data_IF_240441672918
#
_entry.id   IF_240441672918
#
_cell.length_a   1.000
_cell.length_b   1.000
_cell.length_c   1.000
_cell.angle_alpha   90.00
_cell.angle_beta   90.00
_cell.angle_gamma   90.00
#
_symmetry.space_group_name_H-M   'P 1'
#
loop_
_entity.id
_entity.type
_entity.pdbx_description
1 polymer ?
#
# COMPACT_ATOMS: atom_id res chain seq x y z
N UNK A 1 36.75 -39.27 -8.38
CA UNK A 1 35.49 -39.69 -6.48
C UNK A 1 36.86 -39.99 -5.99
N UNK A 2 36.82 -39.07 -5.11
CA UNK A 2 38.02 -38.81 -3.17
C UNK A 2 37.64 -40.66 -3.05
N UNK A 3 38.71 -40.62 -2.61
CA UNK A 3 39.22 -42.47 -2.00
C UNK A 3 38.57 -42.43 -0.82
N UNK A 4 38.33 -41.02 -0.10
CA UNK A 4 37.27 -41.67 1.23
C UNK A 4 36.24 -40.29 1.16
N UNK A 5 35.32 -40.74 0.82
CA UNK A 5 34.25 -39.85 0.79
C UNK A 5 33.76 -39.14 2.17
N UNK A 6 34.37 -39.89 3.26
CA UNK A 6 33.67 -39.65 5.08
C UNK A 6 34.71 -38.23 5.32
N UNK A 7 36.24 -38.54 5.09
CA UNK A 7 37.33 -37.79 4.93
C UNK A 7 36.52 -36.00 4.12
N UNK A 8 36.29 -36.28 2.92
CA UNK A 8 35.84 -35.21 2.14
C UNK A 8 34.69 -34.51 2.48
N UNK A 9 33.45 -35.26 2.95
CA UNK A 9 32.30 -34.62 3.30
C UNK A 9 32.68 -33.68 4.83
N UNK A 10 33.19 -34.29 5.93
CA UNK A 10 33.97 -33.77 6.78
C UNK A 10 34.43 -32.47 6.39
N UNK A 11 35.49 -32.31 5.72
CA UNK A 11 36.37 -31.24 5.00
C UNK A 11 35.67 -30.05 4.32
N UNK A 12 34.60 -30.46 3.45
CA UNK A 12 34.05 -29.57 2.75
C UNK A 12 33.32 -28.87 4.28
N UNK A 13 32.45 -29.49 4.59
CA UNK A 13 31.45 -28.58 5.92
C UNK A 13 32.40 -28.00 6.33
N UNK A 14 34.00 -27.94 6.91
CA UNK A 14 34.69 -27.39 7.64
C UNK A 14 35.34 -25.98 7.00
N UNK A 15 35.80 -26.33 5.78
CA UNK A 15 35.62 -25.51 4.62
C UNK A 15 34.47 -24.07 4.06
N UNK A 16 33.74 -24.68 4.40
CA UNK A 16 32.31 -23.41 4.50
C UNK A 16 32.12 -22.89 5.44
N UNK A 17 32.04 -23.84 6.50
CA UNK A 17 32.38 -22.63 7.72
C UNK A 17 33.19 -21.56 7.98
N UNK A 18 34.25 -22.30 7.97
CA UNK A 18 35.78 -21.44 7.69
C UNK A 18 35.15 -20.16 6.79
N UNK A 19 34.96 -20.64 5.41
CA UNK A 19 34.78 -19.25 4.57
C UNK A 19 33.72 -18.33 4.65
N UNK A 20 32.45 -18.80 5.69
CA UNK A 20 31.36 -18.00 5.96
C UNK A 20 31.55 -16.64 7.15
N UNK A 21 33.01 -17.61 8.10
CA UNK A 21 33.08 -16.40 9.07
C UNK A 21 34.43 -15.47 8.48
N UNK A 22 35.39 -15.98 7.91
CA UNK A 22 36.53 -15.64 7.82
C UNK A 22 37.17 -15.33 6.28
N UNK A 23 36.32 -15.26 5.39
CA UNK A 23 36.47 -15.40 3.87
C UNK A 23 37.37 -16.13 3.24
N UNK A 24 37.40 -16.29 1.92
CA UNK A 24 37.82 -17.26 1.29
C UNK A 24 39.24 -16.87 0.46
N UNK A 25 40.04 -16.59 1.49
CA UNK A 25 41.50 -16.57 1.08
C UNK A 25 42.28 -17.52 0.77
N UNK A 26 42.88 -17.70 -0.02
CA UNK A 26 43.44 -19.21 -0.14
C UNK A 26 44.50 -20.02 0.00
N UNK A 27 45.39 -19.27 1.21
CA UNK A 27 46.34 -19.75 2.23
C UNK A 27 45.90 -19.84 3.31
N UNK A 28 44.88 -19.02 4.10
CA UNK A 28 44.23 -19.56 5.03
C UNK A 28 43.13 -20.27 5.00
N UNK A 29 42.89 -20.19 4.08
CA UNK A 29 41.59 -21.76 4.07
C UNK A 29 42.43 -23.00 3.67
N UNK A 30 43.37 -22.82 3.13
CA UNK A 30 44.32 -24.18 2.72
C UNK A 30 44.85 -24.84 4.00
N UNK A 31 45.57 -23.62 4.78
CA UNK A 31 45.87 -23.85 6.53
C UNK A 31 44.60 -24.35 7.38
N UNK A 32 43.50 -24.00 6.90
CA UNK A 32 42.38 -24.75 7.82
C UNK A 32 42.37 -25.85 7.17
N UNK A 33 41.76 -26.14 6.03
CA UNK A 33 41.45 -27.63 5.99
C UNK A 33 42.45 -28.68 6.40
N UNK A 34 43.84 -28.06 6.28
CA UNK A 34 45.38 -29.07 7.14
C UNK A 34 44.89 -29.64 8.44
N UNK A 35 44.57 -28.45 9.07
CA UNK A 35 44.22 -28.35 10.70
C UNK A 35 43.32 -29.33 10.57
N UNK A 36 42.23 -29.07 10.55
CA UNK A 36 40.86 -29.63 10.16
C UNK A 36 40.69 -31.32 9.82
N UNK A 37 41.78 -31.12 9.02
CA UNK A 37 41.82 -33.05 8.70
C UNK A 37 42.69 -34.05 9.51
N UNK A 38 43.67 -33.09 9.96
CA UNK A 38 44.50 -33.60 11.04
C UNK A 38 44.12 -33.68 12.38
N UNK A 39 42.96 -33.07 12.37
CA UNK A 39 41.99 -32.53 13.75
C UNK A 39 41.20 -33.93 13.67
N UNK A 40 39.71 -34.46 12.65
CA UNK A 40 39.74 -35.56 12.17
C UNK A 40 40.01 -36.48 12.38
N UNK A 41 41.20 -37.08 11.34
CA UNK A 41 42.33 -38.05 11.67
C UNK A 41 42.70 -38.33 12.90
N UNK A 42 42.77 -37.54 13.86
CA UNK A 42 43.53 -37.94 15.43
C UNK A 42 41.96 -38.53 16.07
N UNK A 43 40.78 -38.44 15.52
CA UNK A 43 39.50 -38.34 16.54
C UNK A 43 38.65 -39.29 15.54
N UNK A 44 37.59 -39.09 14.65
CA UNK A 44 36.72 -39.01 13.93
C UNK A 44 37.42 -40.24 13.27
N UNK A 45 38.50 -39.79 12.23
CA UNK A 45 39.24 -40.69 11.03
C UNK A 45 39.86 -41.86 11.62
N UNK A 46 40.10 -42.27 12.75
CA UNK A 46 40.81 -42.95 13.35
C UNK A 46 40.65 -44.36 12.52
N UNK A 47 41.79 -45.06 11.72
CA UNK A 47 41.66 -46.39 11.13
C UNK A 47 41.31 -45.88 9.44
N UNK A 48 41.05 -44.77 9.07
CA UNK A 48 40.23 -44.14 7.59
C UNK A 48 41.11 -45.12 6.65
N UNK A 49 42.30 -45.47 6.95
CA UNK A 49 43.27 -46.03 5.64
C UNK A 49 44.33 -44.64 4.78
N UNK A 50 43.08 -43.92 4.96
CA UNK A 50 44.06 -42.66 4.09
C UNK A 50 45.38 -42.31 4.50
N UNK A 51 46.62 -42.37 3.12
CA UNK A 51 47.74 -42.44 2.94
C UNK A 51 48.07 -40.65 2.78
N UNK A 52 49.00 -40.17 3.43
CA UNK A 52 49.41 -39.40 3.96
C UNK A 52 49.63 -38.04 2.57
N UNK A 53 49.62 -38.65 1.23
CA UNK A 53 49.64 -38.15 -0.01
C UNK A 53 48.23 -37.90 -0.59
N UNK A 54 47.45 -38.89 -0.21
CA UNK A 54 45.48 -38.78 -0.49
C UNK A 54 45.27 -37.70 0.56
N UNK A 55 45.47 -37.40 1.75
CA UNK A 55 44.79 -36.69 2.75
C UNK A 55 45.56 -35.33 2.31
N UNK A 56 46.76 -34.99 1.34
CA UNK A 56 47.33 -33.82 0.90
C UNK A 56 46.24 -33.45 -0.49
N UNK A 57 46.08 -34.12 -1.02
CA UNK A 57 45.57 -33.61 -2.52
C UNK A 57 44.33 -33.63 -1.89
N UNK A 58 43.67 -34.10 -0.91
CA UNK A 58 41.93 -33.93 -0.72
C UNK A 58 42.03 -32.25 0.03
N UNK A 59 42.79 -32.32 0.64
CA UNK A 59 43.16 -30.45 0.73
C UNK A 59 42.83 -29.61 0.09
N UNK A 60 43.89 -30.04 -1.20
CA UNK A 60 44.28 -28.97 -2.29
C UNK A 60 42.54 -29.07 -2.97
N UNK A 61 42.35 -30.21 -3.29
CA UNK A 61 40.87 -30.20 -4.27
C UNK A 61 40.12 -29.38 -3.23
N UNK A 62 39.44 -29.53 -2.05
CA UNK A 62 38.66 -28.78 -1.34
C UNK A 62 38.97 -27.04 -1.20
N UNK A 63 40.05 -26.68 -0.72
CA UNK A 63 40.29 -25.52 -0.57
C UNK A 63 40.31 -24.66 -2.00
N UNK A 64 41.07 -25.52 -3.47
CA UNK A 64 40.85 -24.63 -3.89
C UNK A 64 39.82 -24.57 -4.59
N UNK A 65 38.87 -25.76 -4.48
CA UNK A 65 37.27 -25.52 -5.38
C UNK A 65 36.99 -24.71 -4.29
N UNK A 66 36.54 -24.68 -3.08
CA UNK A 66 35.78 -23.62 -2.13
C UNK A 66 36.23 -22.38 -2.17
N UNK A 67 37.61 -22.09 -2.89
CA UNK A 67 38.10 -20.66 -2.96
C UNK A 67 37.73 -20.42 -4.02
N UNK A 68 37.31 -20.89 -4.93
CA UNK A 68 37.51 -20.51 -6.59
C UNK A 68 35.75 -20.38 -6.59
N UNK A 69 34.22 -21.22 -6.17
CA UNK A 69 33.26 -20.95 -6.11
C UNK A 69 32.00 -20.93 -5.02
N UNK A 70 32.67 -20.79 -3.90
CA UNK A 70 32.02 -20.58 -2.91
C UNK A 70 32.27 -18.83 -2.35
N UNK A 71 31.32 -18.21 -2.30
CA UNK A 71 31.30 -16.61 -1.85
C UNK A 71 31.05 -16.93 -0.09
N UNK A 72 31.36 -16.07 0.33
CA UNK A 72 30.11 -15.52 1.64
C UNK A 72 29.12 -15.30 1.43
N UNK A 73 27.70 -15.78 2.17
CA UNK A 73 26.62 -15.33 2.00
C UNK A 73 26.37 -14.18 2.74
N UNK A 74 25.46 -13.36 1.98
CA UNK A 74 25.98 -11.49 2.34
C UNK A 74 24.28 -12.07 3.14
N UNK A 75 24.75 -12.03 4.65
CA UNK A 75 24.23 -12.33 6.19
C UNK A 75 22.89 -11.05 5.84
N UNK A 76 21.72 -11.98 5.36
CA UNK A 76 20.65 -11.32 5.39
C UNK A 76 20.40 -10.62 6.59
N UNK A 77 19.90 -9.22 7.12
CA UNK A 77 19.37 -8.63 8.29
C UNK A 77 18.02 -9.66 8.68
N UNK A 78 18.32 -10.81 9.90
CA UNK A 78 17.13 -11.28 9.99
C UNK A 78 15.39 -10.56 10.55
N UNK A 79 14.63 -9.89 9.83
CA UNK A 79 13.87 -9.34 10.00
C UNK A 79 13.00 -10.22 10.29
N UNK A 80 12.00 -9.92 11.64
CA UNK A 80 11.16 -10.90 11.81
C UNK A 80 9.89 -10.95 11.14
N UNK A 81 9.06 -11.96 11.10
CA UNK A 81 8.02 -11.85 9.63
C UNK A 81 6.60 -10.29 10.19
N UNK A 82 6.63 -10.22 11.37
CA UNK A 82 6.34 -8.85 12.12
C UNK A 82 6.43 -7.71 11.59
N UNK A 83 7.87 -7.51 10.79
CA UNK A 83 8.88 -6.58 10.72
C UNK A 83 8.05 -6.80 9.44
N UNK A 84 8.37 -7.34 8.53
CA UNK A 84 8.02 -7.28 7.12
C UNK A 84 6.38 -7.14 6.54
N UNK A 85 5.67 -8.20 7.84
CA UNK A 85 4.37 -7.67 7.32
C UNK A 85 3.50 -5.64 8.05
N UNK A 86 4.36 -5.29 8.53
CA UNK A 86 4.83 -3.53 8.87
C UNK A 86 4.91 -3.08 7.66
N UNK A 87 6.16 -3.18 7.53
CA UNK A 87 6.74 -2.36 6.06
C UNK A 87 5.49 -2.58 4.79
N UNK A 88 5.02 -3.41 4.77
CA UNK A 88 4.22 -3.94 3.75
C UNK A 88 2.56 -3.16 3.46
N UNK A 89 2.44 -2.62 4.74
CA UNK A 89 1.13 -1.98 4.95
C UNK A 89 1.49 -0.75 4.82
N UNK A 90 2.23 -0.27 5.63
CA UNK A 90 2.83 1.41 5.31
C UNK A 90 4.05 2.25 3.96
N UNK A 91 3.33 0.65 3.25
CA UNK A 91 4.45 1.04 1.69
C UNK A 91 3.50 2.24 1.03
N UNK A 92 2.27 2.25 0.57
CA UNK A 92 1.61 3.35 0.48
C UNK A 92 1.74 4.88 0.65
N UNK A 93 1.90 4.93 2.41
CA UNK A 93 2.12 6.25 2.62
C UNK A 93 3.56 6.87 1.99
N UNK A 94 4.44 6.35 1.64
CA UNK A 94 5.39 6.34 1.12
C UNK A 94 5.39 6.69 -0.43
N UNK A 95 4.57 6.73 -1.11
CA UNK A 95 3.60 7.16 -2.12
C UNK A 95 3.27 8.70 -2.29
N UNK A 96 2.12 8.39 -1.02
CA UNK A 96 1.61 10.01 -0.45
C UNK A 96 3.22 10.82 -0.37
N UNK A 97 4.18 10.68 0.25
CA UNK A 97 5.23 11.21 0.61
C UNK A 97 5.85 11.96 -0.36
N UNK A 98 5.56 10.89 -1.49
CA UNK A 98 6.70 11.05 -2.71
C UNK A 98 5.78 12.26 -3.47
N UNK A 99 4.64 12.27 -3.30
CA UNK A 99 3.66 13.59 -4.40
C UNK A 99 3.89 15.00 -3.49
N UNK A 100 3.98 14.51 -1.93
CA UNK A 100 3.78 15.96 -1.40
C UNK A 100 5.26 16.71 -1.31
N UNK A 101 6.38 15.74 -1.60
CA UNK A 101 7.65 16.42 -1.49
C UNK A 101 7.77 16.67 -3.68
N UNK A 102 7.10 17.27 -4.07
CA UNK A 102 6.48 17.36 -5.25
C UNK A 102 7.78 16.58 -6.84
N UNK A 103 7.73 15.34 -6.24
CA UNK A 103 7.98 14.30 -6.83
C UNK A 103 7.05 13.28 -7.34
N UNK A 104 7.36 12.92 -8.21
CA UNK A 104 6.58 12.07 -8.70
C UNK A 104 5.87 10.86 -8.29
N UNK A 105 4.65 10.14 -7.65
CA UNK A 105 4.59 9.16 -6.37
C UNK A 105 5.01 8.14 -7.61
N UNK A 106 6.20 7.22 -7.83
CA UNK A 106 6.41 6.27 -7.47
C UNK A 106 7.22 5.38 -6.70
N UNK A 107 7.17 4.02 -7.33
CA UNK A 107 7.71 3.49 -6.51
C UNK A 107 9.19 3.31 -6.28
N UNK A 108 10.29 4.02 -7.35
CA UNK A 108 11.60 4.72 -6.80
C UNK A 108 11.35 5.53 -6.14
N UNK A 109 10.92 6.76 -5.89
CA UNK A 109 10.68 7.63 -5.13
C UNK A 109 10.32 7.51 -3.77
N UNK A 110 8.86 6.73 -3.45
CA UNK A 110 8.66 5.88 -2.13
C UNK A 110 9.78 4.73 -1.94
N UNK A 111 10.53 4.08 -2.24
CA UNK A 111 12.29 3.47 -2.04
C UNK A 111 12.77 4.20 -1.45
N UNK A 112 12.94 5.60 -2.17
CA UNK A 112 14.53 6.59 -1.42
C UNK A 112 13.91 6.72 -0.17
N UNK A 113 12.36 7.16 0.18
CA UNK A 113 11.88 7.83 1.47
C UNK A 113 12.26 6.87 2.03
N UNK A 114 11.78 5.85 1.93
CA UNK A 114 11.74 4.66 3.06
C UNK A 114 12.85 3.99 3.52
N UNK A 115 13.89 4.46 2.65
CA UNK A 115 15.02 3.51 2.95
C UNK A 115 15.31 2.62 2.65
N UNK A 116 14.35 1.85 1.64
CA UNK A 116 14.24 0.43 1.12
C UNK A 116 14.32 0.31 -0.42
N UNK A 117 14.66 -1.36 -0.61
CA UNK A 117 15.33 -1.72 -2.06
C UNK A 117 14.23 -1.14 -3.03
N UNK A 118 13.92 -1.14 -4.64
CA UNK A 118 13.15 -0.52 -5.30
C UNK A 118 12.41 -1.35 -5.05
N UNK A 119 12.59 -3.10 -5.38
CA UNK A 119 12.39 -4.20 -5.27
C UNK A 119 10.87 -4.75 -4.13
N UNK A 120 11.56 -4.82 -3.27
CA UNK A 120 10.75 -4.37 -1.81
C UNK A 120 9.96 -3.61 -1.93
N UNK A 121 9.78 -2.49 -1.84
CA UNK A 121 8.70 -1.58 -2.00
C UNK A 121 7.87 -1.54 -3.05
N UNK A 122 8.11 -2.50 -4.59
CA UNK A 122 7.23 -3.16 -5.55
C UNK A 122 6.18 -3.85 -5.33
N UNK A 123 7.16 -4.56 -4.34
CA UNK A 123 6.57 -5.73 -4.08
C UNK A 123 5.76 -5.46 -2.39
N UNK A 124 5.37 -4.80 -1.72
CA UNK A 124 4.49 -4.13 -1.04
C UNK A 124 3.71 -3.88 -1.09
N UNK A 125 3.73 -2.53 -2.56
CA UNK A 125 2.72 -2.07 -3.04
C UNK A 125 1.55 -3.12 -3.73
N UNK A 126 2.40 -3.73 -4.34
CA UNK A 126 1.06 -4.38 -5.34
C UNK A 126 0.77 -5.73 -4.60
N UNK A 127 1.21 -6.33 -2.77
CA UNK A 127 0.23 -6.82 -2.59
C UNK A 127 -0.80 -5.94 -1.88
N UNK A 128 -0.61 -4.57 -1.88
CA UNK A 128 -2.37 -3.34 -1.78
C UNK A 128 -2.30 -3.53 -2.79
N UNK A 129 -2.51 -4.52 -4.10
CA UNK A 129 -3.08 -3.91 -5.47
C UNK A 129 -2.94 -2.34 -6.12
N UNK A 130 -1.74 -1.78 -5.45
CA UNK A 130 -1.46 -0.34 -5.93
C UNK A 130 -0.14 -0.27 -6.80
N UNK A 131 -0.28 0.29 -7.84
CA UNK A 131 0.44 0.25 -9.30
C UNK A 131 0.71 1.12 -9.62
N UNK A 132 1.47 2.16 -9.78
CA UNK A 132 1.37 3.99 -10.02
C UNK A 132 1.25 4.04 -11.49
N UNK A 133 2.46 3.38 -11.97
CA UNK A 133 3.14 3.32 -13.37
C UNK A 133 1.80 2.67 -14.05
N UNK A 134 1.25 1.86 -13.69
CA UNK A 134 -0.31 1.49 -14.55
C UNK A 134 -1.69 2.11 -14.35
N UNK A 135 -1.70 2.83 -13.13
CA UNK A 135 -2.75 3.64 -12.71
C UNK A 135 -1.98 5.21 -13.81
N UNK A 136 -1.04 5.60 -13.53
CA UNK A 136 -0.68 6.75 -14.58
C UNK A 136 -1.30 6.58 -16.19
N UNK A 137 -0.76 5.25 -16.33
CA UNK A 137 -1.03 4.64 -17.71
C UNK A 137 -2.44 4.67 -18.01
N UNK A 138 -3.53 4.35 -17.50
CA UNK A 138 -4.42 4.30 -17.50
C UNK A 138 -5.59 6.04 -17.29
N UNK A 139 -4.87 6.85 -16.73
CA UNK A 139 -5.02 8.29 -16.77
C UNK A 139 -4.64 8.84 -17.59
N UNK A 140 -3.94 8.26 -18.85
CA UNK A 140 -3.45 8.97 -19.95
C UNK A 140 -4.64 8.72 -20.79
N UNK A 141 -5.49 7.28 -20.67
CA UNK A 141 -6.11 7.08 -21.28
C UNK A 141 -7.18 8.14 -22.04
N UNK A 142 -7.89 7.99 -23.44
CA UNK A 142 -9.00 8.57 -23.81
C UNK A 142 -10.07 8.34 -22.18
N UNK A 143 -10.93 9.02 -22.82
CA UNK A 143 -12.33 9.08 -21.68
C UNK A 143 -12.83 7.65 -21.27
N UNK A 144 -13.11 7.26 -22.87
CA UNK A 144 -14.00 6.11 -22.75
C UNK A 144 -12.98 4.89 -22.99
N UNK A 145 -12.03 4.81 -23.74
CA UNK A 145 -10.66 3.76 -23.51
C UNK A 145 -10.32 3.68 -21.94
N UNK A 146 -10.65 4.57 -20.97
CA UNK A 146 -10.08 4.91 -19.89
C UNK A 146 -11.19 4.03 -18.54
N UNK A 147 -12.43 4.21 -19.25
CA UNK A 147 -13.92 3.35 -19.19
C UNK A 147 -13.84 2.23 -18.91
N UNK A 148 -12.95 1.71 -20.43
CA UNK A 148 -12.96 0.28 -20.88
C UNK A 148 -11.90 -0.02 -19.97
N UNK A 149 -10.76 0.34 -19.62
CA UNK A 149 -9.89 -0.29 -18.98
C UNK A 149 -10.36 -0.73 -17.31
N UNK A 150 -11.00 -0.08 -16.94
CA UNK A 150 -11.81 -0.03 -15.45
C UNK A 150 -12.91 -0.56 -15.68
N UNK A 151 -13.95 -1.05 -16.56
CA UNK A 151 -14.72 -2.34 -16.51
C UNK A 151 -13.54 -3.77 -16.80
N UNK A 152 -12.36 -3.87 -17.27
CA UNK A 152 -11.90 -4.54 -17.70
C UNK A 152 -11.25 -5.42 -15.90
N UNK A 153 -10.69 -4.00 -15.62
CA UNK A 153 -10.07 -4.32 -13.91
C UNK A 153 -11.20 -4.84 -12.94
N UNK A 154 -12.50 -4.70 -13.15
CA UNK A 154 -13.38 -5.14 -11.95
C UNK A 154 -13.84 -6.76 -12.78
N UNK A 155 -13.44 -6.25 -13.64
CA UNK A 155 -14.10 -7.89 -14.58
C UNK A 155 -13.01 -9.27 -14.08
N UNK A 156 -11.80 -8.60 -14.39
CA UNK A 156 -10.64 -9.59 -13.89
C UNK A 156 -9.49 -9.13 -13.19
N UNK A 157 -9.85 -9.50 -11.72
CA UNK A 157 -9.46 -9.02 -10.82
C UNK A 157 -8.27 -9.86 -10.48
N UNK A 158 -7.95 -11.19 -11.10
CA UNK A 158 -6.66 -11.59 -10.91
C UNK A 158 -6.18 -12.15 -12.48
N UNK A 159 -5.45 -12.78 -12.96
CA UNK A 159 -4.77 -13.08 -13.87
C UNK A 159 -5.90 -14.66 -14.65
N UNK A 160 -5.71 -14.36 -15.75
CA UNK A 160 -7.19 -15.65 -16.30
C UNK A 160 -7.34 -14.82 -17.98
N UNK A 161 -8.33 -15.11 -19.08
CA UNK A 161 -8.84 -15.00 -20.60
C UNK A 161 -9.67 -15.68 -19.66
N UNK A 162 -10.89 -14.60 -20.72
CA UNK A 162 -11.75 -14.34 -20.56
C UNK A 162 -12.78 -14.46 -22.46
N UNK A 163 -13.67 -15.58 -22.72
CA UNK A 163 -14.16 -14.83 -24.36
C UNK A 163 -15.87 -13.85 -23.89
N UNK A 164 -15.98 -12.73 -24.14
CA UNK A 164 -16.86 -11.85 -24.31
C UNK A 164 -17.77 -11.56 -25.54
N UNK A 165 -19.33 -11.32 -25.81
CA UNK A 165 -19.84 -10.78 -26.69
C UNK A 165 -19.62 -9.88 -27.23
N UNK A 166 -18.93 -9.31 -28.29
CA UNK A 166 -18.69 -7.74 -28.80
C UNK A 166 -20.20 -6.81 -28.31
N UNK A 167 -21.70 -7.34 -28.59
CA UNK A 167 -22.73 -6.30 -28.18
C UNK A 167 -22.71 -6.01 -26.77
N UNK A 168 -22.38 -7.27 -25.91
CA UNK A 168 -22.41 -7.38 -24.66
C UNK A 168 -21.23 -6.02 -23.93
N UNK A 169 -19.93 -5.75 -24.90
CA UNK A 169 -18.77 -5.46 -24.62
C UNK A 169 -19.29 -3.71 -24.55
N UNK A 170 -20.01 -3.76 -25.84
CA UNK A 170 -20.59 -2.02 -26.41
C UNK A 170 -21.71 -1.45 -25.25
N UNK A 171 -22.53 -2.68 -25.16
CA UNK A 171 -23.63 -2.40 -23.99
C UNK A 171 -23.11 -2.30 -22.88
N UNK A 172 -22.30 -2.35 -22.08
CA UNK A 172 -21.34 -2.17 -20.86
C UNK A 172 -21.01 -0.80 -20.86
N UNK A 173 -20.59 -0.59 -21.75
CA UNK A 173 -19.22 0.42 -21.98
C UNK A 173 -19.83 1.60 -22.07
N UNK A 174 -21.09 2.03 -22.89
CA UNK A 174 -21.71 3.09 -23.04
C UNK A 174 -23.16 3.15 -22.33
N UNK A 175 -23.81 2.22 -21.56
CA UNK A 175 -24.91 2.37 -21.43
C UNK A 175 -25.00 1.80 -20.22
N UNK A 176 -23.90 0.64 -19.39
CA UNK A 176 -23.63 0.24 -18.80
C UNK A 176 -24.39 -0.72 -18.49
N UNK A 177 -25.33 -1.56 -19.30
CA UNK A 177 -26.48 -2.33 -19.33
C UNK A 177 -25.34 -3.64 -19.68
N UNK A 178 -26.37 -5.19 -19.58
CA UNK A 178 -25.73 -6.28 -19.73
C UNK A 178 -26.10 -6.93 -21.24
N UNK A 179 -27.26 -6.34 -21.93
CA UNK A 179 -27.87 -6.51 -23.08
C UNK A 179 -28.31 -5.13 -23.83
N UNK A 180 -27.59 -5.23 -25.33
CA UNK A 180 -27.77 -3.73 -25.96
C UNK A 180 -28.97 -3.46 -26.28
N UNK A 181 -29.74 -2.50 -26.00
CA UNK A 181 -31.24 -1.83 -26.08
C UNK A 181 -31.33 -2.17 -27.45
N UNK A 182 -32.50 -3.23 -27.38
CA UNK A 182 -33.39 -2.78 -28.82
C UNK A 182 -34.10 -1.78 -29.88
N UNK A 183 -34.62 -0.68 -28.63
CA UNK A 183 -34.72 0.48 -29.10
C UNK A 183 -33.37 1.76 -30.01
N UNK A 184 -32.28 1.08 -29.63
CA UNK A 184 -31.62 1.82 -30.07
C UNK A 184 -31.20 2.04 -31.85
N UNK A 185 -31.15 2.59 -32.11
CA UNK A 185 -30.67 3.54 -33.74
C UNK A 185 -29.57 2.51 -34.10
N UNK A 186 -29.90 1.78 -35.25
CA UNK A 186 -29.07 1.48 -35.87
C UNK A 186 -27.59 1.81 -36.39
N UNK A 187 -27.68 3.36 -36.82
CA UNK A 187 -27.04 3.99 -36.78
C UNK A 187 -25.43 4.25 -35.59
N UNK A 188 -26.38 4.71 -34.75
CA UNK A 188 -25.59 4.19 -33.42
C UNK A 188 -25.05 3.01 -32.99
N UNK A 189 -25.58 2.17 -33.22
CA UNK A 189 -25.08 1.05 -32.75
C UNK A 189 -24.09 0.21 -33.91
N UNK A 190 -24.10 0.60 -35.08
CA UNK A 190 -23.05 0.48 -35.62
C UNK A 190 -21.40 1.03 -35.34
N UNK A 191 -22.03 2.67 -35.33
CA UNK A 191 -20.91 3.57 -35.15
C UNK A 191 -19.86 3.18 -33.98
N UNK A 192 -21.09 2.25 -32.90
CA UNK A 192 -20.40 2.10 -31.38
C UNK A 192 -19.46 0.77 -31.83
N UNK A 193 -20.27 -0.40 -32.29
CA UNK A 193 -19.26 -1.19 -32.89
C UNK A 193 -18.02 -0.68 -33.57
N UNK A 194 -18.10 -0.35 -34.69
CA UNK A 194 -16.73 0.38 -35.37
C UNK A 194 -15.90 1.03 -34.32
N UNK A 195 -15.92 1.56 -33.69
CA UNK A 195 -15.18 2.27 -32.46
C UNK A 195 -14.79 1.72 -31.24
N UNK A 196 -15.26 0.84 -31.16
CA UNK A 196 -14.89 -0.50 -29.68
C UNK A 196 -13.10 -1.14 -30.14
N UNK A 197 -12.92 -2.02 -31.39
CA UNK A 197 -12.11 -2.42 -31.74
C UNK A 197 -10.69 -1.33 -31.62
N UNK A 198 -11.21 0.19 -31.89
CA UNK A 198 -10.26 1.28 -31.51
C UNK A 198 -9.55 1.55 -30.07
N UNK A 199 -10.36 1.33 -29.20
CA UNK A 199 -10.74 1.83 -27.61
C UNK A 199 -9.99 0.29 -27.05
N UNK A 200 -10.34 -1.20 -28.03
CA UNK A 200 -9.26 -1.83 -27.29
C UNK A 200 -8.09 -2.37 -27.60
N UNK A 201 -7.49 -1.58 -29.14
CA UNK A 201 -6.61 -1.21 -28.94
C UNK A 201 -5.58 -0.75 -28.42
N UNK A 202 -6.49 0.56 -28.07
CA UNK A 202 -5.71 1.62 -27.21
C UNK A 202 -5.09 0.77 -25.84
N UNK A 203 -6.27 0.32 -25.26
CA UNK A 203 -6.09 -0.16 -24.04
C UNK A 203 -5.24 -0.86 -23.75
N UNK A 204 -4.87 -1.70 -25.20
CA UNK A 204 -3.61 -2.81 -25.14
C UNK A 204 -2.27 -2.19 -25.32
N UNK A 205 -2.51 -1.68 -26.24
CA UNK A 205 -1.26 -0.43 -26.80
C UNK A 205 -0.71 0.55 -25.01
N UNK A 206 -1.48 0.93 -24.44
CA UNK A 206 -1.17 1.62 -23.38
C UNK A 206 -0.44 0.79 -22.29
N UNK A 207 -0.37 -1.12 -22.50
CA UNK A 207 0.47 -2.01 -21.35
C UNK A 207 0.27 -1.96 -20.30
N UNK A 208 -0.84 -1.92 -20.22
CA UNK A 208 -1.69 -2.31 -18.48
C UNK A 208 -1.88 -3.37 -18.31
N UNK A 209 -1.63 -4.71 -19.30
CA UNK A 209 -1.38 -5.83 -18.77
C UNK A 209 -2.67 -6.51 -19.78
N UNK A 210 -3.32 -5.99 -20.04
CA UNK A 210 -4.69 -6.71 -20.95
C UNK A 210 -4.31 -7.01 -22.23
N UNK A 211 -4.56 -7.75 -22.92
CA UNK A 211 -4.01 -8.26 -24.08
C UNK A 211 -5.75 -8.66 -25.03
N UNK A 212 -6.00 -8.13 -25.73
CA UNK A 212 -7.56 -8.43 -26.83
C UNK A 212 -7.09 -9.08 -28.24
N UNK A 213 -7.76 -9.97 -28.42
CA UNK A 213 -8.22 -10.19 -29.84
C UNK A 213 -9.71 -9.86 -30.09
N UNK A 214 -10.06 -9.63 -31.79
CA UNK A 214 -11.20 -9.73 -31.78
C UNK A 214 -11.74 -10.58 -32.85
N UNK A 215 -12.63 -12.02 -33.14
CA UNK A 215 -12.75 -12.36 -33.99
C UNK A 215 -14.33 -12.11 -34.14
N UNK A 216 -14.72 -12.03 -35.16
CA UNK A 216 -16.28 -11.39 -35.52
C UNK A 216 -17.41 -11.23 -34.53
N UNK A 217 -17.90 -11.52 -33.93
CA UNK A 217 -18.79 -10.88 -32.61
C UNK A 217 -18.26 -11.46 -31.09
N UNK A 218 -17.23 -11.76 -31.11
CA UNK A 218 -16.43 -12.17 -30.03
C UNK A 218 -15.02 -11.96 -30.08
N UNK A 219 -15.04 -11.63 -28.53
CA UNK A 219 -13.88 -10.36 -28.20
C UNK A 219 -12.94 -11.54 -26.86
N UNK A 220 -11.43 -12.38 -27.37
CA UNK A 220 -11.17 -12.60 -26.26
C UNK A 220 -10.20 -11.98 -25.37
N UNK A 221 -10.12 -11.95 -23.93
CA UNK A 221 -9.66 -10.86 -23.58
C UNK A 221 -8.75 -11.37 -22.58
N UNK A 222 -7.46 -11.30 -22.32
CA UNK A 222 -6.05 -12.27 -21.50
C UNK A 222 -5.70 -10.83 -20.27
N UNK A 223 -5.38 -11.27 -19.23
CA UNK A 223 -4.82 -10.60 -18.36
C UNK A 223 -3.42 -11.10 -18.35
N UNK A 224 -2.47 -10.18 -18.34
CA UNK A 224 -1.21 -10.79 -18.12
C UNK A 224 -0.10 -11.17 -19.67
N UNK A 225 0.04 -12.91 -19.46
CA UNK A 225 0.35 -13.45 -20.95
C UNK A 225 -0.56 -12.98 -21.95
N UNK A 226 0.34 -12.51 -23.41
CA UNK A 226 -0.19 -12.51 -24.61
C UNK A 226 -0.83 -13.71 -24.96
N UNK A 227 -1.70 -14.15 -26.19
CA UNK A 227 -2.47 -14.75 -26.54
C UNK A 227 -0.74 -15.96 -27.97
N UNK A 228 -1.06 -16.53 -28.01
CA UNK A 228 -0.16 -17.38 -28.84
C UNK A 228 -0.68 -17.26 -30.49
N UNK A 229 0.11 -16.70 -31.14
CA UNK A 229 -0.61 -16.80 -32.20
C UNK A 229 -2.10 -15.86 -32.70
N UNK A 230 -2.39 -15.67 -33.83
CA UNK A 230 -3.85 -15.44 -34.12
C UNK A 230 -4.84 -17.16 -34.59
N UNK A 231 -3.83 -18.11 -35.47
CA UNK A 231 -4.37 -19.24 -34.98
C UNK A 231 -4.85 -20.39 -33.82
N UNK A 232 -3.95 -20.11 -32.82
CA UNK A 232 -4.31 -20.56 -32.01
C UNK A 232 -5.00 -20.12 -30.88
N UNK A 233 -5.40 -18.50 -30.81
CA UNK A 233 -6.16 -18.15 -30.08
C UNK A 233 -7.54 -18.41 -30.74
N UNK A 234 -7.50 -18.30 -32.15
CA UNK A 234 -8.98 -18.81 -33.06
C UNK A 234 -9.72 -19.80 -32.34
N UNK A 235 -8.61 -20.90 -32.36
CA UNK A 235 -9.24 -22.32 -31.99
C UNK A 235 -9.26 -22.45 -30.48
N UNK A 236 -8.64 -21.83 -29.43
CA UNK A 236 -8.91 -21.48 -28.06
C UNK A 236 -10.60 -20.53 -27.87
N UNK A 237 -10.55 -19.65 -28.63
CA UNK A 237 -12.23 -19.11 -28.63
C UNK A 237 -13.04 -19.81 -29.39
N UNK A 238 -12.83 -21.10 -30.25
CA UNK A 238 -14.25 -22.19 -30.12
C UNK A 238 -14.44 -22.71 -29.47
N UNK A 239 -13.35 -23.32 -28.88
CA UNK A 239 -13.50 -24.56 -27.75
C UNK A 239 -13.35 -23.47 -26.31
N UNK A 240 -13.41 -22.58 -26.11
CA UNK A 240 -13.77 -21.87 -25.05
C UNK A 240 -15.70 -21.12 -24.92
N UNK A 241 -15.80 -20.66 -26.00
CA UNK A 241 -17.29 -20.81 -26.24
C UNK A 241 -17.92 -22.06 -26.15
N UNK A 242 -17.65 -23.32 -26.94
CA UNK A 242 -18.22 -24.41 -26.69
C UNK A 242 -18.45 -25.43 -24.87
N UNK A 243 -17.11 -25.25 -24.31
CA UNK A 243 -17.02 -25.59 -22.93
C UNK A 243 -17.50 -24.74 -21.94
N UNK A 244 -17.30 -23.21 -21.67
CA UNK A 244 -17.86 -22.07 -20.83
C UNK A 244 -18.36 -21.16 -21.27
N UNK A 245 -18.58 -21.36 -22.52
CA UNK A 245 -19.72 -19.64 -23.18
C UNK A 245 -19.07 -18.49 -22.78
N UNK A 246 -19.81 -17.43 -23.04
CA UNK A 246 -19.44 -15.91 -22.94
C UNK A 246 -19.63 -15.23 -21.26
N UNK A 247 -18.46 -14.81 -21.03
CA UNK A 247 -18.55 -14.05 -19.71
C UNK A 247 -18.97 -12.65 -19.86
N UNK A 248 -19.91 -12.14 -18.73
CA UNK A 248 -20.29 -11.06 -18.67
C UNK A 248 -19.20 -9.91 -18.09
N UNK A 249 -18.76 -8.86 -18.68
CA UNK A 249 -18.03 -8.00 -18.00
C UNK A 249 -18.68 -7.13 -16.86
N UNK A 250 -18.22 -7.12 -15.66
CA UNK A 250 -18.71 -6.07 -14.72
C UNK A 250 -18.32 -4.74 -14.64
N UNK A 251 -19.64 -3.78 -14.72
CA UNK A 251 -18.90 -2.24 -14.61
C UNK A 251 -18.36 -1.81 -13.13
N UNK A 252 -17.57 -1.05 -13.24
CA UNK A 252 -16.68 -0.59 -12.34
C UNK A 252 -17.41 -0.27 -11.20
N UNK A 253 -17.01 -0.61 -10.05
CA UNK A 253 -18.04 0.05 -9.04
C UNK A 253 -17.61 1.88 -8.83
N UNK A 254 -19.13 2.48 -9.59
CA UNK A 254 -18.96 3.41 -10.11
C UNK A 254 -18.25 4.98 -9.48
N UNK A 255 -16.51 4.70 -9.36
CA UNK A 255 -15.85 5.77 -8.63
C UNK A 255 -16.60 7.33 -9.07
N UNK A 256 -17.74 7.17 -10.58
CA UNK A 256 -17.68 8.71 -11.06
C UNK A 256 -19.30 8.98 -10.61
N UNK A 257 -19.84 8.08 -10.03
CA UNK A 257 -21.50 8.29 -9.60
C UNK A 257 -21.49 8.37 -8.27
N UNK A 258 -20.05 8.57 -7.09
CA UNK A 258 -19.95 9.31 -6.25
C UNK A 258 -20.30 10.75 -6.50
N UNK A 259 -21.14 11.64 -6.17
CA UNK A 259 -21.53 12.51 -5.50
C UNK A 259 -20.83 12.80 -4.81
N UNK A 260 -19.59 13.41 -5.16
CA UNK A 260 -18.89 13.74 -4.07
C UNK A 260 -19.21 14.22 -2.93
N UNK A 261 -19.25 13.51 -1.82
CA UNK A 261 -20.28 13.72 -0.93
C UNK A 261 -19.41 14.63 -0.12
N UNK A 262 -19.96 15.23 1.18
CA UNK A 262 -19.58 16.28 1.74
C UNK A 262 -17.98 15.36 2.54
N UNK A 263 -18.22 14.38 3.29
CA UNK A 263 -18.19 13.32 3.95
C UNK A 263 -16.62 12.26 2.95
N UNK A 264 -16.39 12.39 1.63
CA UNK A 264 -15.80 12.03 0.82
C UNK A 264 -14.32 12.28 0.93
N UNK A 265 -14.36 14.03 1.20
CA UNK A 265 -13.23 15.05 1.66
C UNK A 265 -12.06 14.61 2.16
N UNK A 266 -11.13 13.85 1.82
CA UNK A 266 -9.91 13.54 2.45
C UNK A 266 -9.73 14.19 4.04
N UNK A 267 -9.34 15.35 3.96
CA UNK A 267 -9.03 16.27 4.72
C UNK A 267 -10.50 16.46 5.83
N UNK A 268 -11.47 16.30 5.57
CA UNK A 268 -12.84 16.05 6.67
C UNK A 268 -12.66 15.24 7.48
N UNK A 269 -12.62 13.79 6.34
CA UNK A 269 -12.19 12.23 6.84
C UNK A 269 -10.67 12.22 8.01
N UNK A 270 -10.04 12.86 7.81
CA UNK A 270 -8.70 12.95 8.77
C UNK A 270 -9.04 13.40 10.00
N UNK A 271 -9.68 15.15 10.18
CA UNK A 271 -10.14 16.09 10.90
C UNK A 271 -10.98 14.98 12.13
N UNK A 272 -11.91 14.56 11.60
CA UNK A 272 -12.86 13.61 11.85
C UNK A 272 -12.36 12.43 12.64
N UNK A 273 -11.34 11.60 12.13
CA UNK A 273 -10.88 10.88 12.69
C UNK A 273 -9.78 11.19 14.12
N UNK A 274 -9.16 12.25 13.79
CA UNK A 274 -8.25 13.05 15.07
C UNK A 274 -9.67 13.16 16.07
N UNK A 275 -10.42 13.97 15.41
CA UNK A 275 -11.24 14.52 16.54
C UNK A 275 -12.01 13.14 17.32
N UNK A 276 -12.31 12.13 16.65
CA UNK A 276 -12.92 10.86 16.84
C UNK A 276 -12.05 10.05 17.62
N UNK A 277 -11.10 9.84 17.71
CA UNK A 277 -10.13 9.29 18.41
C UNK A 277 -9.27 9.86 19.55
N UNK A 278 -9.60 10.91 19.59
CA UNK A 278 -8.51 12.19 20.99
C UNK A 278 -9.89 12.21 21.80
N UNK A 279 -11.12 12.12 21.67
CA UNK A 279 -12.79 12.15 22.36
C UNK A 279 -12.71 10.52 22.85
N UNK A 280 -12.02 9.70 22.86
CA UNK A 280 -12.53 8.11 23.68
C UNK A 280 -11.49 7.06 23.05
N UNK A 281 -10.34 7.46 22.18
CA UNK A 281 -9.60 6.30 22.46
C UNK A 281 -8.25 6.19 22.73
N UNK A 282 -8.07 5.16 23.70
CA UNK A 282 -6.64 5.33 24.51
C UNK A 282 -5.85 4.44 23.90
N UNK A 283 -6.03 3.45 22.89
CA UNK A 283 -5.22 2.55 22.27
C UNK A 283 -5.45 2.34 20.71
N UNK A 284 -4.71 2.13 20.04
CA UNK A 284 -4.76 2.27 18.27
C UNK A 284 -4.14 0.57 18.23
N UNK A 285 -5.31 -0.33 17.76
CA UNK A 285 -5.02 -1.81 17.09
C UNK A 285 -4.47 -1.82 15.69
N UNK A 286 -4.24 -0.44 15.00
CA UNK A 286 -3.44 -0.32 13.92
C UNK A 286 -3.04 0.43 13.92
N UNK A 287 -1.90 0.68 13.28
CA UNK A 287 -0.76 1.56 12.72
C UNK A 287 -1.78 2.70 11.66
N UNK A 288 -2.56 2.10 10.31
CA UNK A 288 -3.49 2.60 10.05
C UNK A 288 -4.12 3.65 10.40
N UNK A 289 -4.96 3.75 12.03
CA UNK A 289 -5.48 4.61 12.61
C UNK A 289 -4.78 5.87 13.17
N UNK A 290 -3.40 5.92 12.93
CA UNK A 290 -2.76 6.80 13.31
C UNK A 290 -2.00 7.77 12.11
N UNK A 291 -2.54 7.35 10.86
CA UNK A 291 -2.38 8.18 9.79
C UNK A 291 -2.89 9.03 9.35
N UNK A 292 -4.30 9.35 10.09
CA UNK A 292 -4.88 10.77 10.12
C UNK A 292 -3.54 12.07 11.14
N UNK A 293 -3.67 11.63 11.92
CA UNK A 293 -2.61 12.13 12.72
C UNK A 293 -1.05 12.76 12.28
N UNK A 294 -0.79 11.72 11.46
CA UNK A 294 0.51 11.98 10.76
C UNK A 294 0.33 12.91 9.55
N UNK A 295 -0.91 12.91 8.96
CA UNK A 295 -1.17 13.80 8.19
C UNK A 295 -1.16 14.90 8.50
N UNK A 296 -1.86 15.32 9.69
CA UNK A 296 -2.01 16.67 9.84
C UNK A 296 -1.07 17.60 10.29
N UNK A 297 -0.46 16.44 11.34
CA UNK A 297 0.81 16.98 11.81
C UNK A 297 1.95 17.14 11.45
N UNK A 298 1.71 16.69 9.52
CA UNK A 298 3.06 16.83 9.12
C UNK A 298 3.21 18.43 9.01
N UNK A 299 2.56 19.20 8.80
CA UNK A 299 3.24 20.65 8.35
C UNK A 299 3.70 20.94 9.55
N UNK A 300 4.07 20.45 10.64
CA UNK A 300 4.62 20.70 12.01
C UNK A 300 6.01 20.23 12.21
N UNK A 301 6.06 18.88 11.51
CA UNK A 301 7.08 17.76 11.82
C UNK A 301 6.63 16.94 10.60
N UNK A 302 8.22 16.48 10.73
CA UNK A 302 8.41 15.26 9.27
C UNK A 302 7.70 13.57 10.17
N UNK A 303 6.74 13.23 9.73
CA UNK A 303 6.46 12.17 10.40
C UNK A 303 6.89 10.78 10.04
N UNK A 304 7.95 10.77 9.19
CA UNK A 304 8.46 9.53 8.34
C UNK A 304 9.38 8.91 9.13
N UNK A 305 10.43 9.56 10.34
CA UNK A 305 11.26 8.75 10.89
C UNK A 305 10.14 8.31 12.71
N UNK A 306 8.78 8.47 12.66
CA UNK A 306 8.11 8.35 13.31
C UNK A 306 7.26 6.68 13.17
N UNK A 307 7.48 6.43 11.90
CA UNK A 307 6.13 5.20 11.65
C UNK A 307 6.83 3.48 12.54
N UNK A 308 8.09 3.48 12.38
CA UNK A 308 8.91 2.74 13.07
C UNK A 308 8.62 2.64 14.78
N UNK A 309 8.83 3.67 15.15
CA UNK A 309 8.56 3.53 16.51
C UNK A 309 6.85 3.47 17.11
N UNK A 310 6.30 3.87 16.20
CA UNK A 310 4.55 3.75 16.09
C UNK A 310 4.38 2.33 16.06
N UNK A 311 4.67 1.52 15.02
CA UNK A 311 4.84 0.29 14.62
C UNK A 311 4.99 -0.52 16.17
N UNK A 312 6.62 -0.13 16.42
CA UNK A 312 6.77 -0.59 17.92
C UNK A 312 6.01 -0.73 19.10
N UNK A 313 5.09 0.85 19.39
CA UNK A 313 4.42 1.49 20.57
C UNK A 313 3.45 0.50 20.05
N UNK A 314 2.41 0.26 18.91
CA UNK A 314 1.43 -0.80 18.82
C UNK A 314 1.21 -2.38 19.28
N UNK A 315 3.12 -2.97 18.94
CA UNK A 315 3.26 -4.21 19.16
C UNK A 315 3.98 -4.40 20.15
N UNK A 316 4.62 -3.22 21.27
CA UNK A 316 5.69 -3.68 22.12
C UNK A 316 5.37 -3.72 23.69
N UNK A 317 3.74 -2.89 23.62
CA UNK A 317 3.65 -2.74 25.41
C UNK A 317 1.77 -2.42 25.39
N UNK A 318 1.64 -2.39 26.71
CA UNK A 318 0.44 -3.16 27.38
C UNK A 318 -0.98 -2.24 26.78
N UNK A 319 -1.56 -2.52 26.35
CA UNK A 319 -3.54 -1.75 26.26
C UNK A 319 -3.96 -0.92 27.02
N UNK A 320 -3.02 -0.22 27.46
CA UNK A 320 -3.56 0.75 28.46
C UNK A 320 -3.62 1.92 28.23
N UNK A 321 -2.95 2.50 27.31
CA UNK A 321 -2.69 4.31 26.78
C UNK A 321 -1.35 3.71 25.99
N UNK A 322 -1.87 4.12 25.10
CA UNK A 322 -0.72 4.43 23.47
C UNK A 322 0.04 6.08 23.78
N UNK A 323 -0.37 6.42 24.60
CA UNK A 323 0.76 7.84 24.37
C UNK A 323 1.80 7.72 25.56
N UNK A 324 1.39 7.05 26.12
CA UNK A 324 2.27 6.70 27.82
C UNK A 324 3.15 5.15 27.12
N UNK A 325 2.88 4.86 26.18
CA UNK A 325 4.12 3.59 25.12
C UNK A 325 5.08 4.65 24.38
N UNK A 326 4.09 4.98 23.39
CA UNK A 326 4.78 5.91 22.94
C UNK A 326 5.95 7.13 23.32
N UNK A 327 5.55 7.14 25.13
CA UNK A 327 6.80 8.29 25.28
C UNK A 327 7.68 7.87 26.46
N UNK A 328 7.42 6.43 26.74
CA UNK A 328 8.13 5.55 26.95
C UNK A 328 9.55 4.86 25.93
N UNK A 329 8.52 4.66 24.94
CA UNK A 329 9.66 4.10 23.90
C UNK A 329 10.58 5.64 23.22
N UNK A 330 9.98 6.56 22.70
CA UNK A 330 10.55 8.06 22.28
C UNK A 330 11.94 8.12 23.54
N UNK A 331 11.99 7.83 24.68
CA UNK A 331 12.99 7.96 25.80
C UNK A 331 14.10 6.84 25.48
N UNK A 332 13.81 5.89 24.60
CA UNK A 332 14.95 4.85 24.80
C UNK A 332 15.61 4.98 23.27
N UNK A 333 14.77 5.86 22.24
CA UNK A 333 15.74 6.06 20.99
C UNK A 333 17.10 7.23 21.15
N UNK A 334 18.06 6.87 20.59
CA UNK A 334 19.17 7.57 20.26
C UNK A 334 19.09 8.92 19.63
N UNK A 335 18.40 8.43 18.54
CA UNK A 335 18.27 9.81 17.48
C UNK A 335 17.48 10.88 18.07
N UNK A 336 17.69 12.00 17.93
CA UNK A 336 17.20 13.09 18.84
C UNK A 336 16.14 13.38 17.77
N UNK A 337 16.22 13.59 16.28
CA UNK A 337 14.87 14.30 15.72
C UNK A 337 14.02 13.14 15.78
N UNK A 338 13.76 11.85 15.99
CA UNK A 338 13.03 10.56 16.09
C UNK A 338 12.33 11.10 17.55
N UNK A 339 13.40 10.90 18.50
CA UNK A 339 13.21 11.43 19.97
C UNK A 339 12.05 12.30 20.22
N UNK A 340 12.05 13.62 19.07
CA UNK A 340 11.86 14.98 19.14
C UNK A 340 10.74 14.92 18.68
N UNK A 341 10.24 14.26 17.47
CA UNK A 341 9.24 13.87 17.09
C UNK A 341 8.44 13.13 17.52
N UNK A 342 8.39 12.00 18.24
CA UNK A 342 7.93 11.43 19.42
C UNK A 342 6.88 12.43 20.11
N UNK A 343 8.01 12.94 20.95
CA UNK A 343 7.45 13.35 22.08
C UNK A 343 6.40 14.29 21.67
N UNK A 344 6.23 14.88 20.70
CA UNK A 344 5.94 16.14 19.96
C UNK A 344 4.27 15.81 19.27
N UNK A 345 4.47 14.29 18.90
CA UNK A 345 3.17 13.65 18.76
C UNK A 345 2.74 13.02 19.59
N UNK A 346 3.16 12.38 20.67
CA UNK A 346 2.25 12.12 22.25
C UNK A 346 1.74 13.24 23.16
N UNK A 347 2.78 14.76 23.25
CA UNK A 347 2.07 15.53 23.78
C UNK A 347 1.05 16.36 22.71
N UNK A 348 0.92 16.42 21.52
CA UNK A 348 -0.39 16.32 21.05
C UNK A 348 -1.75 15.81 21.06
N UNK A 349 -1.35 14.57 21.03
CA UNK A 349 -2.27 13.60 21.38
C UNK A 349 -3.10 13.61 22.84
N UNK A 350 -1.95 13.78 23.76
CA UNK A 350 -2.03 13.95 25.05
C UNK A 350 -3.12 14.90 25.86
N UNK A 351 -3.05 16.31 24.58
CA UNK A 351 -3.44 17.84 24.78
C UNK A 351 -4.90 17.44 23.88
N UNK A 352 -5.24 17.24 23.16
CA UNK A 352 -6.46 16.91 22.08
C UNK A 352 -7.28 15.84 23.05
N UNK A 353 -7.03 14.84 23.94
CA UNK A 353 -7.30 14.10 24.40
C UNK A 353 -7.94 14.62 26.30
N UNK A 354 -6.97 15.95 26.58
CA UNK A 354 -7.33 16.39 27.87
C UNK A 354 -9.04 17.51 27.19
N UNK A 355 -8.52 18.18 26.01
CA UNK A 355 -9.38 18.90 26.07
C UNK A 355 -10.72 18.05 25.55
N UNK A 356 -10.80 17.41 25.09
CA UNK A 356 -12.02 16.60 24.75
C UNK A 356 -12.84 15.64 26.36
N UNK A 357 -11.76 15.74 27.48
CA UNK A 357 -12.38 14.67 28.22
C UNK A 357 -12.87 16.61 29.29
N UNK A 358 -12.42 17.68 29.39
CA UNK A 358 -12.56 18.47 30.06
C UNK A 358 -13.60 19.96 29.28
N UNK A 359 -13.64 19.49 28.24
CA UNK A 359 -14.13 20.54 27.26
C UNK A 359 -15.70 20.96 27.76
N UNK A 360 -16.17 21.73 27.04
CA UNK A 360 -17.75 21.66 26.97
C UNK A 360 -18.21 21.83 25.77
N UNK A 361 -17.97 22.44 24.55
CA UNK A 361 -18.35 23.09 23.82
C UNK A 361 -17.69 21.86 22.48
N UNK A 362 -18.10 21.19 21.50
CA UNK A 362 -17.88 20.97 20.37
C UNK A 362 -17.34 21.55 19.00
N UNK A 363 -17.35 23.07 19.14
CA UNK A 363 -17.12 23.91 18.46
C UNK A 363 -15.45 24.78 18.94
N UNK A 364 -15.09 24.75 20.03
CA UNK A 364 -14.12 24.68 20.82
C UNK A 364 -13.31 23.42 20.55
N UNK A 365 -13.76 22.37 20.78
CA UNK A 365 -12.77 21.10 20.99
C UNK A 365 -12.23 21.18 19.31
N UNK A 366 -13.04 21.68 18.36
CA UNK A 366 -12.78 21.79 17.00
C UNK A 366 -10.99 22.86 16.96
N UNK A 367 -11.60 23.99 17.56
CA UNK A 367 -10.58 25.24 17.46
C UNK A 367 -9.16 24.30 18.04
N UNK A 368 -9.62 23.96 19.10
CA UNK A 368 -8.33 23.40 20.38
C UNK A 368 -7.22 22.25 19.71
N UNK A 369 -8.30 21.19 19.04
CA UNK A 369 -7.61 20.46 17.62
C UNK A 369 -6.67 21.32 16.24
N UNK A 370 -7.48 22.22 16.03
CA UNK A 370 -6.70 23.26 14.99
C UNK A 370 -5.36 24.33 15.64
N UNK A 371 -5.57 24.44 16.53
CA UNK A 371 -4.54 24.96 17.47
C UNK A 371 -3.21 24.27 17.66
N UNK A 372 -3.62 22.73 18.03
CA UNK A 372 -2.12 21.99 18.14
C UNK A 372 -1.83 21.74 17.09
N UNK A 373 -2.96 21.11 15.55
CA UNK A 373 -1.89 20.62 14.83
C UNK A 373 -2.11 21.54 13.34
N UNK A 374 -2.34 22.84 13.66
CA UNK A 374 -2.41 24.03 12.98
C UNK A 374 -3.37 23.92 11.16
N UNK A 375 -4.23 22.95 11.19
CA UNK A 375 -4.32 22.59 9.92
C UNK A 375 -5.38 23.57 9.12
N UNK A 376 -6.14 24.48 9.67
CA UNK A 376 -7.28 25.17 8.92
C UNK A 376 -6.02 26.09 8.41
N UNK A 377 -4.77 26.86 8.66
CA UNK A 377 -4.04 27.84 8.59
C UNK A 377 -3.27 27.25 7.16
N UNK A 378 -2.58 25.95 7.42
CA UNK A 378 -2.17 25.34 6.02
C UNK A 378 -3.38 25.13 4.77
N UNK A 379 -4.88 24.47 5.28
CA UNK A 379 -5.57 24.32 4.23
C UNK A 379 -6.11 25.46 3.83
N UNK A 380 -6.40 26.49 4.42
CA UNK A 380 -6.70 27.91 3.61
C UNK A 380 -5.60 27.97 2.18
N UNK A 381 -4.63 27.91 2.49
CA UNK A 381 -3.43 27.59 1.28
C UNK A 381 -3.20 26.91 0.15
N UNK A 382 -3.28 25.77 1.22
CA UNK A 382 -3.09 24.45 -0.11
C UNK A 382 -4.72 23.56 -0.47
N UNK A 383 -6.06 23.83 0.02
CA UNK A 383 -6.81 23.00 -0.14
C UNK A 383 -7.90 24.43 0.32
N UNK A 384 -8.62 25.18 -0.58
CA UNK A 384 -9.28 26.11 -0.07
C UNK A 384 -11.06 25.60 0.31
N UNK A 385 -10.88 24.85 -0.53
CA UNK A 385 -12.20 23.59 -1.11
C UNK A 385 -12.53 23.08 0.10
N UNK A 386 -11.42 22.27 0.98
CA UNK A 386 -12.06 22.05 2.19
C UNK A 386 -11.73 22.26 3.24
N UNK A 387 -10.80 23.59 3.10
CA UNK A 387 -11.17 25.07 4.64
C UNK A 387 -12.66 24.97 4.43
N UNK A 388 -13.19 25.59 3.29
CA UNK A 388 -14.72 25.98 3.22
C UNK A 388 -15.27 24.47 4.15
N UNK A 389 -15.43 23.19 3.69
CA UNK A 389 -16.01 22.35 4.16
C UNK A 389 -15.82 22.09 5.86
N UNK A 390 -14.64 22.57 6.44
CA UNK A 390 -14.07 22.61 7.41
C UNK A 390 -14.84 23.41 8.49
N UNK A 391 -14.57 24.91 7.79
CA UNK A 391 -15.35 26.09 8.17
C UNK A 391 -17.11 25.72 8.45
N UNK A 392 -17.27 24.97 7.33
CA UNK A 392 -18.77 25.06 7.53
C UNK A 392 -19.09 23.93 8.37
N UNK A 393 -18.19 22.75 8.35
CA UNK A 393 -18.27 22.18 9.43
C UNK A 393 -18.59 22.22 11.08
N UNK A 394 -17.61 23.17 11.49
CA UNK A 394 -17.30 23.85 12.63
C UNK A 394 -18.60 24.82 13.02
N UNK A 395 -18.62 25.87 11.79
CA UNK A 395 -19.58 26.59 12.07
C UNK A 395 -21.07 26.46 11.99
N UNK A 396 -21.46 25.36 11.48
CA UNK A 396 -22.89 24.69 11.33
C UNK A 396 -23.07 23.70 11.96
N UNK A 397 -22.22 22.11 11.52
CA UNK A 397 -22.58 20.96 11.40
C UNK A 397 -22.25 21.22 13.26
N UNK A 398 -21.31 21.38 13.81
CA UNK A 398 -20.77 20.95 15.34
C UNK A 398 -22.43 21.88 16.13
N UNK A 399 -21.77 23.39 15.91
CA UNK A 399 -23.39 23.83 16.74
C UNK A 399 -24.86 23.08 17.03
N UNK A 400 -25.26 22.43 15.63
CA UNK A 400 -26.28 21.92 15.85
C UNK A 400 -26.55 20.64 16.48
N UNK A 401 -25.78 19.66 15.69
CA UNK A 401 -24.77 18.61 16.42
C UNK A 401 -25.24 18.69 17.96
N UNK A 402 -24.47 19.48 18.41
CA UNK A 402 -23.59 19.66 20.09
C UNK A 402 -24.94 20.12 20.64
N UNK A 403 -25.90 20.96 20.12
CA UNK A 403 -27.34 21.43 20.66
C UNK A 403 -28.03 20.61 21.30
N UNK A 404 -28.24 18.90 20.52
CA UNK A 404 -28.62 18.07 20.64
C UNK A 404 -28.22 16.93 22.01
N UNK A 405 -27.14 17.61 22.23
CA UNK A 405 -26.51 16.68 23.50
C UNK A 405 -25.79 17.80 24.07
N UNK A 406 -26.46 19.18 24.74
CA UNK A 406 -25.95 20.16 25.50
C UNK A 406 -26.16 19.62 27.27
N UNK A 407 -27.32 18.33 27.32
CA UNK A 407 -27.57 17.79 28.59
C UNK A 407 -26.98 16.88 28.85
N UNK A 408 -25.73 16.32 27.55
CA UNK A 408 -24.75 15.29 28.02
C UNK A 408 -23.62 15.35 29.11
N UNK A 409 -23.49 14.77 30.35
CA UNK A 409 -22.60 14.48 31.29
C UNK A 409 -20.83 14.81 30.25
N UNK A 410 -21.02 14.01 28.96
CA UNK A 410 -20.11 14.57 28.21
C UNK A 410 -20.66 14.98 26.91
N UNK A 411 -20.54 16.21 26.48
CA UNK A 411 -21.89 16.74 25.44
C UNK A 411 -20.44 16.54 24.26
N UNK A 412 -19.04 16.38 24.08
CA UNK A 412 -18.05 16.66 23.31
C UNK A 412 -18.20 15.12 22.76
N UNK A 413 -18.18 13.72 23.36
CA UNK A 413 -17.96 12.72 22.74
C UNK A 413 -19.63 12.12 22.16
N UNK A 414 -20.25 12.70 23.18
CA UNK A 414 -21.59 12.40 22.40
C UNK A 414 -22.23 13.10 20.84
N UNK A 415 -21.58 13.96 21.14
CA UNK A 415 -21.97 15.09 19.41
C UNK A 415 -20.83 14.36 18.26
N UNK A 416 -19.63 14.33 18.83
CA UNK A 416 -18.47 13.20 18.44
C UNK A 416 -18.88 11.57 17.56
N UNK A 417 -19.97 11.14 18.84
CA UNK A 417 -20.91 9.85 18.58
C UNK A 417 -21.40 9.95 17.62
N UNK A 418 -22.25 10.93 17.40
CA UNK A 418 -23.67 11.77 16.80
C UNK A 418 -22.83 11.94 15.36
N UNK A 419 -21.74 12.49 14.86
CA UNK A 419 -20.84 13.13 13.78
C UNK A 419 -20.56 12.00 13.03
N UNK A 420 -20.31 10.27 13.82
CA UNK A 420 -19.49 9.29 12.86
C UNK A 420 -21.17 8.72 12.22
N UNK A 421 -22.27 8.76 12.62
CA UNK A 421 -23.28 8.27 11.56
C UNK A 421 -23.56 9.56 10.43
N UNK A 422 -23.36 10.55 10.48
CA UNK A 422 -23.48 11.69 9.46
C UNK A 422 -22.83 11.19 7.93
N UNK A 423 -21.72 10.71 7.82
CA UNK A 423 -21.45 9.90 6.99
C UNK A 423 -22.37 8.87 5.92
N UNK A 424 -23.07 8.25 6.48
CA UNK A 424 -23.67 7.03 6.56
C UNK A 424 -25.68 7.36 5.91
N UNK A 425 -25.62 8.74 6.85
CA UNK A 425 -27.39 9.44 6.54
C UNK A 425 -26.46 10.23 5.06
N UNK A 426 -25.74 10.71 4.52
CA UNK A 426 -25.55 11.59 3.43
C UNK A 426 -25.45 10.07 2.49
N UNK A 427 -25.03 9.12 2.59
CA UNK A 427 -25.10 7.57 1.83
C UNK A 427 -26.66 7.78 1.58
N UNK A 428 -27.55 7.56 2.87
CA UNK A 428 -28.96 7.12 2.55
C UNK A 428 -30.26 8.23 2.05
N UNK A 429 -29.41 9.43 1.88
CA UNK A 429 -29.88 10.61 1.13
C UNK A 429 -30.97 11.95 2.70
N UNK A 430 -30.48 11.25 3.72
CA UNK A 430 -31.10 11.71 5.41
C UNK A 430 -30.31 12.99 5.22
N UNK A 431 -29.18 12.95 5.09
CA UNK A 431 -28.62 14.23 5.61
C UNK A 431 -28.35 14.70 4.22
N UNK A 432 -28.31 15.72 4.00
CA UNK A 432 -28.34 17.40 3.04
C UNK A 432 -26.55 17.62 2.98
N UNK A 433 -26.07 17.11 2.02
CA UNK A 433 -24.78 18.47 1.91
C UNK A 433 -25.29 19.72 1.77
N UNK A 434 -24.16 20.59 2.23
CA UNK A 434 -24.10 22.15 2.07
C UNK A 434 -23.98 22.26 0.60
N UNK A 435 -25.05 23.39 -0.20
CA UNK A 435 -24.85 23.68 -1.48
C UNK A 435 -23.20 24.20 -1.94
N UNK A 436 -22.81 25.07 -3.10
CA UNK A 436 -21.78 25.78 -3.01
C UNK A 436 -22.06 26.65 -2.87
N UNK A 437 -23.10 27.79 -2.60
CA UNK A 437 -22.91 28.88 -2.65
C UNK A 437 -22.99 29.06 -0.77
N UNK A 438 -23.76 27.92 -0.11
CA UNK A 438 -23.12 28.26 1.22
C UNK A 438 -21.97 27.87 1.50
N UNK A 439 -21.02 27.31 1.01
CA UNK A 439 -19.82 26.66 1.08
C UNK A 439 -18.44 27.79 0.16
N UNK A 440 -19.59 29.06 -0.28
CA UNK A 440 -18.37 30.47 -0.81
C UNK A 440 -18.49 30.93 0.65
N UNK A 441 -19.17 31.47 1.46
CA UNK A 441 -19.06 31.88 2.78
C UNK A 441 -18.34 31.54 3.25
N UNK A 442 -17.37 30.68 3.35
CA UNK A 442 -16.14 30.04 4.33
C UNK A 442 -14.90 29.31 3.41
N UNK A 443 -15.23 30.33 2.13
CA UNK A 443 -13.59 30.17 1.43
C UNK A 443 -13.13 31.18 1.66
N UNK A 444 -11.32 30.96 2.01
CA UNK A 444 -10.63 31.64 2.97
C UNK A 444 -10.15 32.99 1.87
N UNK A 445 -10.00 34.01 2.15
CA UNK A 445 -9.84 35.42 2.02
C UNK A 445 -8.81 35.47 1.01
N UNK A 446 -9.05 36.00 -0.31
CA UNK A 446 -8.18 35.90 -1.81
C UNK A 446 -7.00 36.63 -1.33
N UNK A 447 -5.64 36.43 -0.72
CA UNK A 447 -5.00 36.57 -0.63
C UNK A 447 -3.93 37.44 -1.88
#
# INVERSE_FOLDING_TARGET
MSANPDAFEYLRKSAYGHVQRHGNEVNALRQHCRDALDAWLRDEGTGSGLHPSEAESLVEDVSTWVGRHYRRPKRKALRRREERAAAAMVAPVFLEYAAEDGLKPSVRNAARIAGQSKSTMARHLRLQGIAPVRDGRIAALPTTARRLARILDNSFPTDGAWLVRLDHCVAKLWDDLDVLPEAMPRSTRSERRKKLPELLAAVTAAGIGFNVLVNGDAIAIRRGRRFHGMKDTAAWMEEEERVNGFRFLRSPETEGRRRQRFWDDPWVADVLAVMFSGAGWRTFPKAEELQPWLRLLRPLLDPRPLVAVIEAAIRGAMQDDFVLDLQSLCARVTDKEVRTAGYRLAGVMETIRHDAEWGWEPADYFADVDHELRFMAHLARTAPKSHAKLMYFRNVVLPKVGAEHADDPNPIYATMKRCRALPDEEKAGTWTAPTAKELAAFLPPKG
#
